data_IF_461366124724
#
_entry.id   IF_461366124724
#
_cell.length_a   1.000
_cell.length_b   1.000
_cell.length_c   1.000
_cell.angle_alpha   90.00
_cell.angle_beta   90.00
_cell.angle_gamma   90.00
#
_symmetry.space_group_name_H-M   'P 1'
#
loop_
_entity.id
_entity.type
_entity.pdbx_description
1 polymer ?
#
# COMPACT_ATOMS: atom_id res chain seq x y z
N UNK A 1 -5.98 -5.02 28.00
CA UNK A 1 -6.63 -4.32 26.82
C UNK A 1 -6.05 -3.80 25.79
N UNK A 2 -5.28 -2.93 26.02
CA UNK A 2 -4.67 -1.80 25.44
C UNK A 2 -3.83 -2.86 24.49
N UNK A 3 -2.86 -3.41 25.21
CA UNK A 3 -1.51 -4.38 24.44
C UNK A 3 -1.73 -5.12 23.67
N UNK A 4 -3.60 -5.51 23.39
CA UNK A 4 -3.50 -6.89 22.65
C UNK A 4 -4.30 -5.75 21.13
N UNK A 5 -4.55 -5.16 21.78
CA UNK A 5 -5.00 -4.19 20.32
C UNK A 5 -4.07 -3.41 19.97
N UNK A 6 -2.51 -3.22 20.15
CA UNK A 6 -2.01 -2.33 19.69
C UNK A 6 -0.74 -2.99 19.24
N UNK A 7 -0.65 -4.54 19.82
CA UNK A 7 0.33 -5.59 18.74
C UNK A 7 -0.58 -6.21 17.66
N UNK A 8 -1.91 -6.47 18.36
CA UNK A 8 -2.83 -6.59 16.81
C UNK A 8 -3.01 -5.88 15.41
N UNK A 9 -2.76 -4.14 15.92
CA UNK A 9 -2.69 -3.46 14.88
C UNK A 9 -1.46 -3.43 14.47
N UNK A 10 -0.44 -3.56 14.79
CA UNK A 10 0.84 -3.43 14.33
C UNK A 10 1.13 -4.67 13.54
N UNK A 11 0.47 -6.07 13.83
CA UNK A 11 0.44 -7.20 12.95
C UNK A 11 -0.21 -6.78 11.51
N UNK A 12 -1.44 -6.39 11.79
CA UNK A 12 -2.32 -5.83 10.64
C UNK A 12 -2.08 -5.12 9.92
N UNK A 13 -1.23 -3.54 10.27
CA UNK A 13 -0.62 -3.23 9.59
C UNK A 13 0.68 -3.24 8.84
N UNK A 14 1.58 -4.40 9.36
CA UNK A 14 2.89 -5.27 9.02
C UNK A 14 2.47 -5.64 8.02
N UNK A 15 1.60 -6.77 8.20
CA UNK A 15 1.20 -7.48 6.68
C UNK A 15 0.48 -7.01 5.57
N UNK A 16 0.09 -5.50 6.13
CA UNK A 16 -0.49 -5.00 4.79
C UNK A 16 0.71 -4.58 4.15
N UNK A 17 1.76 -3.49 4.80
CA UNK A 17 2.76 -3.33 4.09
C UNK A 17 4.00 -4.16 3.72
N UNK A 18 4.18 -5.32 4.03
CA UNK A 18 4.74 -6.57 3.36
C UNK A 18 3.93 -7.36 2.10
N UNK A 19 2.39 -7.01 1.43
CA UNK A 19 1.84 -7.49 0.75
C UNK A 19 2.79 -5.58 -0.21
N UNK A 20 2.72 -4.66 0.27
CA UNK A 20 2.43 -3.35 -1.20
C UNK A 20 4.17 -3.76 -1.28
N UNK A 21 5.33 -3.80 -0.13
CA UNK A 21 6.81 -4.29 -0.12
C UNK A 21 6.93 -5.36 -1.21
N UNK A 22 5.99 -6.17 -0.99
CA UNK A 22 6.32 -7.53 -2.39
C UNK A 22 5.72 -7.03 -3.60
N UNK A 23 4.70 -6.31 -3.67
CA UNK A 23 4.81 -5.74 -5.03
C UNK A 23 5.79 -5.60 -5.60
N UNK A 24 6.29 -4.29 -4.86
CA UNK A 24 7.52 -3.37 -5.17
C UNK A 24 8.81 -4.41 -6.02
N UNK A 25 9.06 -4.83 -4.81
CA UNK A 25 10.81 -5.63 -4.74
C UNK A 25 10.30 -7.14 -5.60
N UNK A 26 9.15 -7.54 -5.49
CA UNK A 26 9.36 -8.95 -6.09
C UNK A 26 8.11 -9.29 -7.37
N UNK A 27 7.14 -8.70 -7.17
CA UNK A 27 6.29 -9.38 -7.80
C UNK A 27 6.57 -8.63 -8.91
N UNK A 28 6.81 -7.08 -9.51
CA UNK A 28 6.91 -6.54 -10.36
C UNK A 28 8.21 -6.64 -11.18
N UNK A 29 9.49 -6.73 -10.78
CA UNK A 29 10.28 -7.44 -10.72
C UNK A 29 10.08 -8.79 -12.12
N UNK A 30 9.45 -9.73 -11.45
CA UNK A 30 8.84 -11.30 -11.74
C UNK A 30 8.30 -10.81 -12.98
N UNK A 31 7.35 -10.04 -12.95
CA UNK A 31 6.42 -9.74 -14.51
C UNK A 31 6.98 -8.87 -15.44
N UNK A 32 8.50 -7.96 -14.94
CA UNK A 32 9.04 -7.13 -15.91
C UNK A 32 9.98 -8.13 -16.48
N UNK A 33 10.03 -9.37 -16.28
CA UNK A 33 11.38 -10.31 -16.75
C UNK A 33 10.37 -11.26 -17.55
N UNK A 34 9.52 -11.16 -17.43
CA UNK A 34 8.49 -12.24 -18.36
C UNK A 34 8.25 -11.98 -20.14
N UNK A 35 8.60 -12.72 -20.85
CA UNK A 35 9.00 -12.65 -22.28
C UNK A 35 7.24 -11.97 -22.80
N UNK A 36 7.14 -11.29 -24.22
CA UNK A 36 5.73 -11.13 -24.57
C UNK A 36 5.00 -10.37 -24.13
N UNK A 37 3.53 -10.80 -23.80
CA UNK A 37 2.65 -9.49 -22.83
C UNK A 37 1.78 -10.21 -21.55
N UNK A 38 2.72 -11.52 -21.28
CA UNK A 38 2.97 -12.04 -20.07
C UNK A 38 2.97 -11.52 -18.98
N UNK A 39 3.59 -10.71 -18.98
CA UNK A 39 3.70 -9.37 -17.41
C UNK A 39 2.17 -8.59 -17.64
N UNK A 40 2.59 -7.70 -19.23
CA UNK A 40 1.17 -6.93 -19.16
C UNK A 40 0.20 -7.60 -18.55
N UNK A 41 -0.41 -8.72 -19.09
CA UNK A 41 -1.53 -9.72 -18.43
C UNK A 41 -1.68 -10.46 -17.18
N UNK A 42 -0.70 -10.30 -17.06
CA UNK A 42 -0.08 -10.34 -14.65
C UNK A 42 -0.79 -9.30 -14.36
N UNK A 43 -0.25 -7.85 -14.73
CA UNK A 43 -0.23 -6.55 -14.18
C UNK A 43 -1.65 -6.34 -14.11
N UNK A 44 -2.57 -6.67 -15.58
CA UNK A 44 -4.23 -6.64 -15.66
C UNK A 44 -4.77 -7.54 -14.44
N UNK A 45 -4.60 -8.49 -14.59
CA UNK A 45 -4.87 -9.58 -13.24
C UNK A 45 -4.75 -8.93 -11.93
N UNK A 46 -3.64 -8.53 -11.95
CA UNK A 46 -3.02 -8.30 -10.57
C UNK A 46 -4.23 -6.98 -9.53
N UNK A 47 -3.98 -6.00 -11.12
CA UNK A 47 -4.83 -4.67 -10.32
C UNK A 47 -6.32 -4.83 -10.60
N UNK A 48 -6.55 -5.78 -10.74
CA UNK A 48 -8.57 -6.49 -10.64
C UNK A 48 -8.17 -6.98 -9.10
N UNK A 49 -7.18 -7.68 -8.97
CA UNK A 49 -7.17 -8.85 -7.85
C UNK A 49 -6.78 -7.69 -6.24
N UNK A 50 -5.57 -7.25 -6.32
CA UNK A 50 -5.39 -6.20 -5.50
C UNK A 50 -6.40 -4.95 -5.08
N UNK A 51 -6.49 -4.53 -6.01
CA UNK A 51 -7.48 -3.07 -6.43
C UNK A 51 -8.86 -3.81 -5.54
N UNK A 52 -9.48 -4.63 -5.36
CA UNK A 52 -10.50 -5.09 -4.46
C UNK A 52 -10.07 -5.42 -3.30
N UNK A 53 -9.06 -6.05 -3.07
CA UNK A 53 -8.99 -6.40 -1.49
C UNK A 53 -8.19 -5.30 -1.00
N UNK A 54 -6.94 -4.27 -1.34
CA UNK A 54 -6.44 -3.58 -0.85
C UNK A 54 -7.23 -2.42 -0.19
N UNK A 55 -8.59 -1.91 -0.39
CA UNK A 55 -9.06 -0.76 0.37
C UNK A 55 -9.58 -1.77 1.86
N UNK A 56 -10.08 -2.84 1.87
CA UNK A 56 -10.33 -3.24 2.86
C UNK A 56 -8.97 -3.35 4.03
N UNK A 57 -7.80 -3.28 3.38
CA UNK A 57 -6.64 -3.25 4.68
C UNK A 57 -6.41 -1.98 4.82
N UNK A 58 -6.11 -0.85 4.13
CA UNK A 58 -6.07 0.15 4.41
C UNK A 58 -6.92 1.04 5.12
N UNK A 59 -8.76 0.62 5.04
CA UNK A 59 -9.13 1.17 5.81
C UNK A 59 -9.22 0.57 7.34
N UNK A 60 -9.07 -0.88 7.61
CA UNK A 60 -9.27 -1.59 8.77
C UNK A 60 -7.85 -1.08 9.49
N UNK A 61 -6.76 -0.72 8.68
CA UNK A 61 -5.80 -0.16 9.64
C UNK A 61 -5.23 0.84 9.91
N UNK A 62 -6.17 2.20 9.28
CA UNK A 62 -6.69 3.48 9.65
C UNK A 62 -7.23 3.26 10.72
N UNK A 63 -8.09 2.69 10.65
CA UNK A 63 -9.25 2.62 11.80
C UNK A 63 -8.23 2.35 13.22
N UNK A 64 -8.19 1.12 12.77
CA UNK A 64 -7.07 0.18 14.45
C UNK A 64 -6.38 1.47 14.34
N UNK A 65 -5.47 2.14 13.79
CA UNK A 65 -4.69 2.73 14.36
C UNK A 65 -4.57 4.23 15.00
N UNK A 66 -6.35 4.81 14.83
CA UNK A 66 -7.38 5.74 15.40
C UNK A 66 -7.66 5.66 16.39
N UNK A 67 -8.23 4.05 16.70
CA UNK A 67 -8.81 3.55 17.79
C UNK A 67 -8.15 3.63 18.86
N UNK A 68 -6.20 2.84 18.14
CA UNK A 68 -5.04 3.12 19.56
C UNK A 68 -5.18 4.63 19.76
N UNK A 69 -4.51 5.52 18.66
CA UNK A 69 -4.10 7.16 19.47
C UNK A 69 -5.35 7.17 20.24
N UNK A 70 -6.60 7.48 20.26
CA UNK A 70 -7.78 7.53 21.10
C UNK A 70 -8.07 6.82 22.20
N UNK A 71 -7.53 5.49 22.48
CA UNK A 71 -7.43 4.50 23.68
C UNK A 71 -6.17 5.24 24.44
N UNK A 72 -5.28 5.58 23.45
CA UNK A 72 -3.57 5.77 24.52
C UNK A 72 -3.46 7.28 24.97
N UNK A 73 -4.37 7.91 24.67
CA UNK A 73 -4.46 9.44 24.47
C UNK A 73 -3.32 10.00 25.32
N UNK A 74 -3.09 9.50 26.71
CA UNK A 74 -2.11 9.58 27.72
C UNK A 74 -0.63 9.36 28.02
N UNK A 75 -0.71 8.02 27.16
CA UNK A 75 0.54 7.74 26.96
C UNK A 75 1.92 8.10 26.17
N UNK A 76 3.03 8.01 26.23
CA UNK A 76 4.29 8.83 26.09
C UNK A 76 4.05 8.19 24.28
N UNK A 77 3.65 7.08 23.69
CA UNK A 77 3.96 6.76 22.64
C UNK A 77 2.83 7.78 21.64
N UNK A 78 1.72 8.19 21.87
CA UNK A 78 0.57 8.75 21.43
C UNK A 78 1.08 9.48 19.96
N UNK A 79 1.69 9.89 19.92
CA UNK A 79 2.67 11.09 19.24
C UNK A 79 3.41 10.42 18.02
N UNK A 80 3.91 9.59 17.85
CA UNK A 80 4.01 8.24 17.17
C UNK A 80 3.27 7.49 16.71
N UNK A 81 1.67 7.24 16.94
CA UNK A 81 1.02 6.62 16.36
C UNK A 81 0.51 7.54 15.73
N UNK A 82 -0.19 8.66 16.22
CA UNK A 82 -1.14 9.79 15.24
C UNK A 82 -0.11 9.68 14.52
N UNK A 83 1.25 10.36 14.27
CA UNK A 83 1.98 10.21 13.00
C UNK A 83 2.16 9.17 12.32
N UNK A 84 2.45 8.09 12.56
CA UNK A 84 1.72 6.72 11.73
C UNK A 84 0.15 7.17 10.65
N UNK A 85 -0.65 7.44 11.93
CA UNK A 85 -1.86 7.74 11.21
C UNK A 85 -2.13 8.38 10.10
N UNK A 86 -1.35 9.97 9.94
CA UNK A 86 -0.92 10.69 9.29
C UNK A 86 -0.38 10.12 8.13
N UNK A 87 1.31 9.43 7.81
CA UNK A 87 1.19 8.58 7.02
C UNK A 87 0.94 7.45 6.01
N UNK A 88 -0.17 6.69 7.04
CA UNK A 88 -0.92 5.68 6.68
C UNK A 88 -2.18 6.95 5.61
N UNK A 89 -2.77 7.87 6.14
CA UNK A 89 -3.59 8.42 5.42
C UNK A 89 -3.07 9.07 4.20
N UNK A 90 -1.93 10.09 3.95
CA UNK A 90 -0.70 10.11 3.23
C UNK A 90 -0.56 9.34 1.74
N UNK A 91 -0.50 7.72 2.41
CA UNK A 91 -0.04 6.83 1.51
C UNK A 91 -1.73 6.69 0.76
N UNK A 92 -2.76 6.54 1.29
CA UNK A 92 -4.31 6.50 1.15
C UNK A 92 -4.32 7.73 -0.09
N UNK A 93 -4.36 9.05 0.09
CA UNK A 93 -4.30 9.98 -0.63
C UNK A 93 -3.05 10.01 -1.96
N UNK A 94 -2.39 9.16 -1.67
CA UNK A 94 -1.22 9.17 -2.87
C UNK A 94 -2.01 8.04 -3.81
N UNK A 95 -2.36 7.24 -3.12
CA UNK A 95 -2.81 6.16 -3.93
C UNK A 95 -4.37 6.32 -5.02
N UNK A 96 -5.03 7.77 -4.41
CA UNK A 96 -6.45 8.19 -4.75
C UNK A 96 -5.73 8.60 -5.90
N UNK A 97 -4.89 9.68 -5.66
CA UNK A 97 -4.35 10.73 -6.97
C UNK A 97 -3.41 10.22 -8.09
N UNK A 98 -2.98 9.07 -7.54
CA UNK A 98 -1.88 8.90 -8.39
C UNK A 98 -1.24 7.43 -9.11
N UNK A 99 -1.88 6.94 -8.63
CA UNK A 99 -1.75 5.35 -8.15
C UNK A 99 -3.09 4.84 -9.09
N UNK A 100 -4.29 5.14 -8.51
CA UNK A 100 -5.73 4.19 -8.69
C UNK A 100 -6.01 4.69 -10.02
N UNK A 101 -5.75 5.90 -11.09
CA UNK A 101 -5.93 6.53 -11.86
C UNK A 101 -5.48 5.55 -13.07
N UNK A 102 -4.30 4.92 -12.83
CA UNK A 102 -3.67 4.23 -14.11
C UNK A 102 -3.79 2.63 -13.63
N UNK A 103 -3.77 2.09 -12.34
CA UNK A 103 -4.51 0.93 -12.19
C UNK A 103 -5.79 0.72 -12.84
N UNK A 104 -6.74 2.05 -12.80
CA UNK A 104 -8.02 1.42 -13.40
C UNK A 104 -8.04 1.78 -14.99
N UNK A 105 -6.86 1.90 -15.68
CA UNK A 105 -6.25 1.64 -17.06
C UNK A 105 -6.10 0.90 -17.31
N UNK A 106 -4.98 0.22 -16.58
CA UNK A 106 -4.67 -1.13 -16.77
C UNK A 106 -5.34 -2.46 -16.75
N UNK A 107 -6.56 -2.21 -15.55
CA UNK A 107 -7.74 -2.83 -15.85
C UNK A 107 -8.51 -3.59 -16.95
N UNK A 108 -7.85 -2.80 -17.85
CA UNK A 108 -8.93 -2.51 -19.13
C UNK A 108 -7.94 -3.15 -20.59
N UNK A 109 -6.66 -2.94 -20.01
CA UNK A 109 -6.02 -3.12 -20.95
C UNK A 109 -5.57 -4.92 -21.53
N UNK A 110 -5.54 -4.74 -22.84
CA UNK A 110 -5.03 -6.21 -23.57
C UNK A 110 -3.90 -5.78 -24.47
N UNK A 111 -3.40 -6.87 -25.03
CA UNK A 111 -1.93 -6.81 -25.79
C UNK A 111 -2.56 -5.99 -26.99
N UNK A 112 -3.67 -5.73 -27.51
CA UNK A 112 -4.41 -5.57 -28.75
C UNK A 112 -4.59 -3.89 -28.55
N UNK A 113 -5.44 -3.88 -27.27
CA UNK A 113 -5.73 -2.29 -27.28
C UNK A 113 -5.07 -1.81 -25.91
N UNK A 114 -3.82 -2.11 -25.89
CA UNK A 114 -3.12 -0.73 -24.70
C UNK A 114 -2.47 0.11 -25.82
N UNK A 115 -2.69 1.28 -24.67
CA UNK A 115 -2.05 2.83 -25.64
C UNK A 115 -0.61 2.36 -25.77
N UNK A 116 -0.12 3.19 -26.86
CA UNK A 116 1.71 3.16 -27.16
C UNK A 116 2.62 3.73 -26.04
N UNK A 117 1.75 4.74 -25.31
CA UNK A 117 2.40 5.08 -23.83
C UNK A 117 2.37 4.31 -22.95
N UNK A 118 1.63 3.00 -22.48
CA UNK A 118 1.42 2.34 -21.47
C UNK A 118 2.55 1.99 -20.65
N UNK A 119 4.32 1.53 -21.21
CA UNK A 119 5.20 1.26 -20.74
C UNK A 119 5.59 2.61 -19.50
N UNK A 120 5.68 3.59 -20.12
CA UNK A 120 5.55 4.86 -19.53
C UNK A 120 4.88 5.33 -18.22
N UNK A 121 3.39 5.16 -18.70
CA UNK A 121 2.55 5.26 -17.16
C UNK A 121 2.38 4.14 -16.50
N UNK A 122 3.34 2.34 -16.90
CA UNK A 122 3.40 1.71 -15.72
C UNK A 122 4.63 2.18 -15.21
N UNK A 123 5.98 2.62 -15.66
CA UNK A 123 7.00 2.91 -14.91
C UNK A 123 6.49 4.66 -14.10
N UNK A 124 5.89 5.03 -14.53
CA UNK A 124 5.25 6.56 -13.74
C UNK A 124 4.49 6.02 -12.25
N UNK A 125 3.57 4.43 -12.43
CA UNK A 125 3.05 3.98 -11.55
C UNK A 125 3.90 3.91 -10.68
N UNK A 126 4.92 2.64 -11.10
CA UNK A 126 6.37 2.06 -9.80
C UNK A 126 6.56 3.21 -9.56
N UNK A 127 7.30 4.17 -10.17
CA UNK A 127 7.82 5.70 -9.59
C UNK A 127 6.82 5.85 -7.63
N UNK A 128 5.92 5.66 -8.35
CA UNK A 128 4.61 6.58 -7.12
C UNK A 128 4.96 5.40 -5.88
N UNK A 129 4.56 4.15 -6.48
CA UNK A 129 3.98 2.47 -5.47
C UNK A 129 5.52 2.61 -5.05
N UNK A 130 6.88 2.81 -5.41
CA UNK A 130 8.09 3.20 -4.28
C UNK A 130 7.79 4.33 -3.29
N UNK A 131 7.80 5.07 -3.49
CA UNK A 131 7.42 6.42 -2.88
C UNK A 131 6.58 6.27 -0.98
N UNK A 132 5.37 5.69 -1.97
CA UNK A 132 4.08 5.22 -1.24
C UNK A 132 4.86 4.04 -0.24
N UNK A 133 6.04 2.86 -0.38
CA UNK A 133 6.10 1.95 0.07
C UNK A 133 7.19 2.49 0.82
N UNK A 134 7.99 3.26 0.79
CA UNK A 134 8.92 4.43 2.11
C UNK A 134 7.62 4.78 3.04
N UNK A 135 6.80 5.50 2.24
CA UNK A 135 5.63 6.43 3.65
C UNK A 135 5.06 5.48 4.23
N UNK A 136 4.92 3.81 3.82
CA UNK A 136 3.88 3.03 4.53
C UNK A 136 5.16 2.20 5.42
N UNK A 137 6.27 1.79 5.47
CA UNK A 137 7.11 1.32 6.05
C UNK A 137 8.08 2.45 7.16
N UNK A 138 7.88 3.54 7.03
CA UNK A 138 8.08 4.44 8.12
C UNK A 138 7.06 4.50 8.64
N UNK A 139 5.70 4.34 8.56
CA UNK A 139 4.51 4.48 9.48
C UNK A 139 4.19 3.16 10.25
N UNK A 140 4.76 2.06 9.63
CA UNK A 140 5.22 0.85 10.39
C UNK A 140 6.14 1.09 11.29
N UNK A 141 6.77 1.58 10.79
CA UNK A 141 8.43 1.93 12.37
C UNK A 141 7.71 2.41 12.92
N UNK A 142 6.90 3.59 13.03
CA UNK A 142 6.53 4.17 14.03
C UNK A 142 5.34 3.44 15.22
N UNK A 143 5.01 2.83 14.28
CA UNK A 143 3.97 1.96 15.40
C UNK A 143 4.61 0.86 15.77
N UNK A 144 5.63 0.45 15.45
CA UNK A 144 6.85 -0.51 16.07
C UNK A 144 7.21 0.09 17.61
N UNK A 145 7.85 1.78 17.04
CA UNK A 145 8.63 1.95 18.10
C UNK A 145 7.35 2.35 19.31
N UNK A 146 6.40 2.82 18.85
CA UNK A 146 5.05 3.31 20.36
C UNK A 146 4.86 2.40 20.61
N UNK A 147 4.68 0.72 20.35
CA UNK A 147 5.21 -0.32 20.68
C UNK A 147 5.80 -1.10 22.18
N UNK A 148 6.89 -0.17 21.68
CA UNK A 148 8.61 -0.41 22.27
C UNK A 148 8.77 -0.48 23.27
#
# INVERSE_FOLDING_TARGET
>A
MLNALEVFTTVVVGVMVGVEFSVAFVINPILNGLPDDAGQRGRSHGSRMLGAVMPVWYIGSLALVAVWAIAGWHHDGTGLVVTAGALLLLSVVMSLLLLVPINNRNKTWTPENRPADWKQQMNRWERFHYVRVAVIVAAFTLLVAALA
#
